data_IF_381290099807
#
_entry.id   IF_381290099807
#
_cell.length_a   1.000
_cell.length_b   1.000
_cell.length_c   1.000
_cell.angle_alpha   90.00
_cell.angle_beta   90.00
_cell.angle_gamma   90.00
#
_symmetry.space_group_name_H-M   'P 1'
#
loop_
_entity.id
_entity.type
_entity.pdbx_description
1 polymer ?
#
# COMPACT_ATOMS: atom_id res chain seq x y z
N UNK A 1 -4.75 10.68 18.39
CA UNK A 1 -3.40 10.04 18.40
C UNK A 1 -3.18 8.63 17.97
N UNK A 2 -4.67 7.73 17.87
CA UNK A 2 -4.59 6.45 17.90
C UNK A 2 -4.37 5.51 16.16
N UNK A 3 -5.20 6.30 15.71
CA UNK A 3 -5.71 5.89 14.42
C UNK A 3 -4.49 5.40 12.93
N UNK A 4 -4.17 7.05 12.82
CA UNK A 4 -2.39 7.43 11.92
C UNK A 4 -1.54 6.50 12.17
N UNK A 5 -1.08 5.96 13.23
CA UNK A 5 0.01 5.81 13.84
C UNK A 5 -0.51 4.07 13.63
N UNK A 6 -1.61 3.41 14.10
CA UNK A 6 -1.78 2.02 14.12
C UNK A 6 -2.22 1.91 12.40
N UNK A 7 -2.50 2.72 11.90
CA UNK A 7 -3.02 2.49 9.94
C UNK A 7 -1.31 2.12 9.27
N UNK A 8 -0.30 3.09 9.71
CA UNK A 8 1.51 3.32 9.75
C UNK A 8 1.81 1.82 10.13
N UNK A 9 1.77 1.62 11.12
CA UNK A 9 1.95 -0.01 11.96
C UNK A 9 1.50 -1.31 10.49
N UNK A 10 0.39 -1.09 10.64
CA UNK A 10 -0.47 -2.11 9.40
C UNK A 10 0.12 -1.89 7.90
N UNK A 11 0.32 -0.51 7.61
CA UNK A 11 1.00 -0.64 6.41
C UNK A 11 2.72 -1.17 6.53
N UNK A 12 3.14 -1.21 7.08
CA UNK A 12 4.75 -1.32 7.67
C UNK A 12 4.64 -3.16 8.03
N UNK A 13 4.04 -3.45 8.24
CA UNK A 13 3.57 -5.20 8.60
C UNK A 13 3.00 -5.77 7.11
N UNK A 14 2.41 -5.16 6.11
CA UNK A 14 2.17 -5.58 5.08
C UNK A 14 2.67 -4.98 3.69
N UNK A 15 2.42 -4.26 3.13
CA UNK A 15 2.84 -3.74 1.92
C UNK A 15 4.16 -3.40 2.20
N UNK A 16 4.37 -2.30 3.29
CA UNK A 16 5.77 -2.13 3.51
C UNK A 16 7.20 -2.60 4.02
N UNK A 17 6.75 -4.04 4.04
CA UNK A 17 7.67 -5.58 3.97
C UNK A 17 7.65 -6.46 2.92
N UNK A 18 6.32 -6.22 2.25
CA UNK A 18 6.09 -7.44 1.16
C UNK A 18 5.40 -6.26 -0.36
N UNK A 19 5.77 -5.54 -0.91
CA UNK A 19 5.09 -4.43 -1.83
C UNK A 19 4.61 -5.00 -2.84
N UNK A 20 4.82 -6.84 -3.39
CA UNK A 20 4.18 -7.39 -4.32
C UNK A 20 3.36 -8.61 -3.74
N UNK A 21 3.40 -8.75 -2.41
CA UNK A 21 2.53 -9.59 -1.50
C UNK A 21 1.09 -8.78 -1.06
N UNK A 22 0.71 -9.55 -0.18
CA UNK A 22 -0.36 -9.16 0.50
C UNK A 22 -1.79 -8.71 0.12
N UNK A 23 -1.88 -9.01 -1.12
CA UNK A 23 -3.25 -9.22 -1.87
C UNK A 23 -2.77 -7.78 -2.90
N UNK A 24 -1.57 -7.33 -3.23
CA UNK A 24 -1.13 -6.24 -4.01
C UNK A 24 -1.12 -6.58 -5.32
N UNK A 25 -1.97 -5.75 -6.12
CA UNK A 25 -2.47 -6.14 -7.97
C UNK A 25 -1.84 -5.05 -8.46
N UNK A 26 -1.10 -4.95 -9.67
CA UNK A 26 -1.06 -4.54 -10.53
C UNK A 26 -1.84 -3.76 -11.19
N UNK A 27 -2.06 -2.13 -11.01
CA UNK A 27 -3.22 -1.58 -12.05
C UNK A 27 -2.58 -1.24 -13.36
N UNK A 28 -3.74 -1.78 -13.92
CA UNK A 28 -3.13 -1.71 -15.59
C UNK A 28 -2.22 -2.31 -16.51
N UNK A 29 -1.42 -1.90 -16.87
CA UNK A 29 -0.15 -2.47 -17.92
C UNK A 29 1.20 -1.97 -17.11
N UNK A 30 0.90 -1.63 -15.97
CA UNK A 30 1.93 -0.98 -15.36
C UNK A 30 2.15 -1.96 -13.74
N UNK A 31 3.30 -2.91 -13.86
CA UNK A 31 3.45 -3.77 -13.28
C UNK A 31 4.21 -3.22 -11.89
N UNK A 32 4.40 -1.81 -11.40
CA UNK A 32 5.12 -0.92 -10.09
C UNK A 32 3.90 -0.42 -9.41
N UNK A 33 3.04 0.02 -10.65
CA UNK A 33 1.94 0.76 -9.71
C UNK A 33 0.39 -0.10 -9.53
N UNK A 34 0.41 -0.38 -8.32
CA UNK A 34 0.01 -1.48 -7.36
C UNK A 34 -1.66 -0.91 -6.71
N UNK A 35 -2.34 -1.54 -6.04
CA UNK A 35 -3.35 -1.16 -5.32
C UNK A 35 -3.64 -2.45 -4.42
N UNK A 36 -3.63 -2.33 -3.03
CA UNK A 36 -4.10 -3.05 -2.14
C UNK A 36 -4.91 -3.00 -0.90
N UNK A 37 -5.61 -3.60 -0.24
CA UNK A 37 -6.34 -2.75 1.03
C UNK A 37 -5.82 -3.67 2.53
N UNK A 38 -5.45 -2.55 3.06
CA UNK A 38 -5.01 -2.30 4.26
C UNK A 38 -5.73 -1.35 5.38
N UNK A 39 -5.95 -2.42 6.29
CA UNK A 39 -7.26 -1.68 7.39
C UNK A 39 -8.36 -1.70 6.68
N UNK A 40 -9.15 -1.84 6.13
CA UNK A 40 -10.19 -1.08 5.30
C UNK A 40 -10.08 -0.23 4.53
N UNK A 41 -8.88 0.10 4.23
CA UNK A 41 -8.61 1.04 3.30
C UNK A 41 -7.86 1.04 2.19
N UNK A 42 -8.42 1.12 0.92
CA UNK A 42 -7.81 1.09 -0.49
C UNK A 42 -6.88 2.01 -0.46
N UNK A 43 -5.23 1.12 -0.62
CA UNK A 43 -4.22 1.84 -1.13
C UNK A 43 -3.46 2.12 -2.47
N UNK A 44 -3.73 2.91 -3.06
CA UNK A 44 -3.18 3.26 -4.48
C UNK A 44 -1.02 3.32 -4.12
N UNK A 45 -0.42 2.87 -4.38
CA UNK A 45 1.37 3.67 -4.50
C UNK A 45 2.03 2.56 -5.42
N UNK A 46 3.09 3.77 -5.77
CA UNK A 46 4.23 3.14 -6.77
C UNK A 46 5.21 1.90 -5.61
N UNK A 47 5.71 0.98 -6.44
CA UNK A 47 7.21 -0.03 -5.98
C UNK A 47 8.36 0.53 -6.95
N UNK A 48 9.37 1.48 -6.29
CA UNK A 48 10.42 1.32 -7.10
C UNK A 48 11.04 0.25 -7.17
N UNK A 49 12.40 -0.30 -8.26
CA UNK A 49 13.13 -1.41 -7.96
C UNK A 49 14.35 -0.83 -7.21
N UNK A 50 14.62 0.28 -7.36
CA UNK A 50 16.03 0.96 -6.73
C UNK A 50 15.85 1.04 -5.25
N UNK A 51 14.65 1.34 -4.40
CA UNK A 51 14.31 1.79 -3.21
C UNK A 51 13.23 0.98 -3.31
N UNK A 52 12.79 0.23 -2.16
CA UNK A 52 11.48 -0.54 -1.70
C UNK A 52 10.82 0.90 -1.08
N UNK A 53 10.70 2.07 -1.37
CA UNK A 53 9.73 3.37 -1.19
C UNK A 53 7.81 2.84 -1.86
N UNK A 54 7.18 2.81 -1.07
CA UNK A 54 6.09 3.27 -1.21
C UNK A 54 5.60 4.44 -1.06
N UNK A 55 5.11 4.97 -2.11
CA UNK A 55 4.05 6.12 -1.85
C UNK A 55 2.77 6.01 -2.11
N UNK A 56 2.31 6.48 -1.12
CA UNK A 56 0.84 6.02 -1.23
C UNK A 56 0.18 7.45 -1.43
N UNK A 57 -0.51 7.66 -2.74
CA UNK A 57 -0.99 8.35 -3.93
C UNK A 57 -2.28 8.36 -3.41
N UNK A 58 -3.07 7.58 -3.02
CA UNK A 58 -4.50 7.85 -2.34
C UNK A 58 -4.79 6.62 -1.75
N UNK A 59 -5.55 7.20 -0.89
CA UNK A 59 -6.50 6.59 0.63
C UNK A 59 -7.61 6.91 0.06
N UNK A 60 -8.78 5.38 0.14
CA UNK A 60 -10.23 5.42 -0.21
C UNK A 60 -10.50 4.29 1.20
N UNK A 61 -11.37 5.40 2.04
CA UNK A 61 -11.89 4.70 3.09
C UNK A 61 -13.31 3.68 2.57
N UNK A 62 -13.34 2.41 3.37
CA UNK A 62 -14.56 1.69 3.02
C UNK A 62 -15.49 2.09 3.66
N UNK A 63 -16.93 2.38 3.32
CA UNK A 63 -18.43 2.87 4.40
C UNK A 63 -18.21 2.04 5.36
#
# INVERSE_FOLDING_TARGET
MGDADAFRAALSRTIGRDPYGHGSTPVRDDPDRREATVDGAIVLYYVSGSVQTLTVVRLILSP
#
